data_IF_005589183672
#
_entry.id   IF_005589183672
#
_cell.length_a   1.000
_cell.length_b   1.000
_cell.length_c   1.000
_cell.angle_alpha   90.00
_cell.angle_beta   90.00
_cell.angle_gamma   90.00
#
_symmetry.space_group_name_H-M   'P 1'
#
loop_
_entity.id
_entity.type
_entity.pdbx_description
1 polymer ?
#
# COMPACT_ATOMS: atom_id res chain seq x y z
N UNK A 1 12.23 0.52 4.61
CA UNK A 1 13.26 -0.06 4.72
C UNK A 1 14.24 -0.51 2.84
N UNK A 2 12.62 -0.99 2.43
CA UNK A 2 13.08 -1.73 0.71
C UNK A 2 13.18 -1.01 0.02
N UNK A 3 12.44 0.36 0.02
CA UNK A 3 11.92 0.94 -0.82
C UNK A 3 13.09 2.28 -0.95
N UNK A 4 13.92 2.64 0.24
CA UNK A 4 14.91 3.35 0.56
C UNK A 4 15.88 3.14 -0.15
N UNK A 5 16.33 1.07 -0.37
CA UNK A 5 17.04 0.36 -0.50
C UNK A 5 16.99 0.78 -2.15
N UNK A 6 16.33 1.06 -2.78
CA UNK A 6 15.91 1.18 -4.36
C UNK A 6 15.47 -0.11 -4.91
N UNK A 7 15.26 -1.01 -3.65
CA UNK A 7 14.74 -2.58 -4.02
C UNK A 7 13.32 -2.99 -4.66
N UNK A 8 12.64 -1.94 -4.44
CA UNK A 8 11.06 -2.01 -4.84
C UNK A 8 10.67 -1.06 -4.88
N UNK A 9 9.62 -0.54 -5.96
CA UNK A 9 8.68 0.67 -5.91
C UNK A 9 7.71 0.84 -5.10
N UNK A 10 7.86 1.89 -4.39
CA UNK A 10 7.12 2.30 -2.78
C UNK A 10 5.64 2.37 -3.37
N UNK A 11 5.25 2.82 -4.20
CA UNK A 11 3.54 2.52 -4.76
C UNK A 11 2.96 1.65 -5.02
N UNK A 12 3.93 1.11 -5.95
CA UNK A 12 4.01 -0.56 -6.30
C UNK A 12 3.11 -0.99 -4.75
N UNK A 13 4.60 -1.43 -4.45
CA UNK A 13 4.14 -2.26 -3.31
C UNK A 13 3.13 -2.28 -2.34
N UNK A 14 3.07 -0.61 -1.89
CA UNK A 14 1.62 -0.29 -1.10
C UNK A 14 0.68 -1.09 -1.47
N UNK A 15 0.27 -0.45 -3.24
CA UNK A 15 -0.97 -0.68 -3.43
C UNK A 15 -1.08 -2.10 -3.96
N UNK A 16 0.02 -2.71 -4.05
CA UNK A 16 -0.44 -4.33 -3.83
C UNK A 16 -0.97 -5.09 -2.97
N UNK A 17 -0.17 -4.75 -1.90
CA UNK A 17 -0.24 -4.84 -0.11
C UNK A 17 -1.83 -5.33 0.67
N UNK A 18 -2.35 -3.45 0.14
CA UNK A 18 -3.67 -3.20 0.54
C UNK A 18 -4.81 -3.76 -0.39
N UNK A 19 -4.21 -3.60 -1.55
CA UNK A 19 -5.26 -5.01 -2.38
C UNK A 19 -5.42 -6.10 -1.81
N UNK A 20 -4.16 -6.97 -1.64
CA UNK A 20 -4.32 -8.06 -1.23
C UNK A 20 -4.36 -8.04 -0.19
N UNK A 21 -4.91 -7.00 1.12
CA UNK A 21 -5.81 -7.07 2.21
C UNK A 21 -7.31 -7.24 1.84
N UNK A 22 -7.81 -6.01 0.77
CA UNK A 22 -8.87 -5.56 0.81
C UNK A 22 -9.83 -7.29 -0.40
N UNK A 23 -8.79 -7.95 -1.04
CA UNK A 23 -9.19 -9.12 -1.49
C UNK A 23 -9.08 -10.30 -0.45
N UNK A 24 -8.65 -10.17 0.61
CA UNK A 24 -9.01 -11.18 1.70
C UNK A 24 -9.92 -10.52 2.51
N UNK A 25 -10.79 -10.18 1.96
CA UNK A 25 -12.56 -9.74 2.42
C UNK A 25 -12.54 -8.47 3.76
N UNK A 26 -11.04 -8.00 3.95
CA UNK A 26 -11.75 -6.87 4.88
C UNK A 26 -12.17 -5.58 3.90
N UNK A 27 -13.36 -4.83 5.11
CA UNK A 27 -14.11 -4.05 4.87
C UNK A 27 -13.03 -2.72 5.26
N UNK A 28 -12.48 -2.53 6.44
CA UNK A 28 -11.76 -1.38 6.66
C UNK A 28 -10.25 -1.86 6.74
N UNK A 29 -9.12 -1.01 6.24
CA UNK A 29 -8.23 -1.61 6.47
C UNK A 29 -7.82 0.17 7.19
N UNK A 30 -6.49 0.04 7.68
CA UNK A 30 -6.02 1.33 8.57
C UNK A 30 -4.46 1.41 8.17
N UNK A 31 -3.75 2.09 7.54
CA UNK A 31 -2.27 2.26 7.41
C UNK A 31 -2.02 3.46 7.75
N UNK A 32 -0.65 3.26 7.45
CA UNK A 32 0.27 4.68 7.64
C UNK A 32 0.09 4.81 6.31
N UNK A 33 0.07 4.54 5.00
CA UNK A 33 -0.23 4.45 3.72
C UNK A 33 -1.09 5.58 3.27
N UNK A 34 -2.13 5.56 4.34
CA UNK A 34 -3.43 6.38 4.16
C UNK A 34 -3.74 7.12 3.08
N UNK A 35 -3.26 8.39 3.69
CA UNK A 35 -2.80 9.83 3.25
C UNK A 35 -2.51 9.73 1.63
N UNK A 36 -1.17 8.81 1.64
CA UNK A 36 -0.42 8.98 0.32
C UNK A 36 -1.55 8.20 -0.80
N UNK A 37 -1.69 7.15 -0.09
CA UNK A 37 -3.07 6.40 -1.18
C UNK A 37 -3.99 7.00 -1.91
N UNK A 38 -4.47 8.20 -0.87
CA UNK A 38 -5.73 9.25 -1.30
C UNK A 38 -5.41 10.19 -2.45
N UNK A 39 -3.95 10.32 -2.44
CA UNK A 39 -3.21 11.28 -3.32
C UNK A 39 -2.68 10.16 -5.09
N UNK A 40 -3.24 8.87 -4.67
CA UNK A 40 -2.53 8.38 -5.73
C UNK A 40 -3.81 7.76 -6.56
N UNK A 41 -4.87 7.87 -5.79
CA UNK A 41 -6.37 7.45 -6.60
C UNK A 41 -6.18 8.96 -7.35
#
# INVERSE_FOLDING_TARGET
>A
AAARAGWLDERAAALESLTAIKRAGADLIVSYWTRDLAAWL
#
